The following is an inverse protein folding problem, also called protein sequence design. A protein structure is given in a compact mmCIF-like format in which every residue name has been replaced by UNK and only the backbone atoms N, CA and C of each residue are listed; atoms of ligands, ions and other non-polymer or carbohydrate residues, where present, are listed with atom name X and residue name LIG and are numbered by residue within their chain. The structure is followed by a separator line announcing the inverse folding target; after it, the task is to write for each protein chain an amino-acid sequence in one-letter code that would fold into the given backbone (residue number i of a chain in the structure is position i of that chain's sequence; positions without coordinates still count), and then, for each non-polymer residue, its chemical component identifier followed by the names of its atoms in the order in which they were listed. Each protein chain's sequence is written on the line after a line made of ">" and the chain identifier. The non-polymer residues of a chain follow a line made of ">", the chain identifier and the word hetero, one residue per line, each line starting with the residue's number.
data_IF_655225956881
#
_entry.id   IF_655225956881
#
_cell.length_a   1.000
_cell.length_b   1.000
_cell.length_c   1.000
_cell.angle_alpha   90.00
_cell.angle_beta   90.00
_cell.angle_gamma   90.00
#
_symmetry.space_group_name_H-M   'P 1'
#
loop_
_entity.id
_entity.type
_entity.pdbx_description
1 polymer ?
#
# COMPACT_ATOMS: atom_id res chain seq x y z
N UNK A 1 15.32 -2.85 -15.40
CA UNK A 1 14.81 -1.60 -14.49
C UNK A 1 14.53 -2.65 -13.36
N UNK A 2 14.84 -2.21 -11.97
CA UNK A 2 14.81 -2.80 -10.97
C UNK A 2 13.42 -2.22 -10.45
N UNK A 3 12.32 -3.50 -10.27
CA UNK A 3 11.13 -2.95 -9.46
C UNK A 3 11.21 -2.94 -8.52
N UNK A 4 11.55 -1.75 -7.41
CA UNK A 4 11.29 -1.48 -6.06
C UNK A 4 9.79 -1.98 -5.30
N UNK A 5 9.92 -2.40 -4.11
CA UNK A 5 8.91 -2.98 -3.13
C UNK A 5 7.57 -1.40 -3.16
N UNK A 6 8.36 -0.06 -3.16
CA UNK A 6 6.96 0.96 -3.64
C UNK A 6 6.63 1.26 -4.60
N UNK A 7 6.53 0.27 -5.96
CA UNK A 7 6.59 0.50 -7.44
C UNK A 7 5.53 -0.64 -6.95
N UNK A 8 5.91 -1.89 -6.73
CA UNK A 8 4.60 -2.69 -6.43
C UNK A 8 3.51 -2.24 -5.66
N UNK A 9 4.12 -2.01 -4.14
CA UNK A 9 2.64 -1.25 -4.13
C UNK A 9 1.89 0.13 -4.27
N UNK A 10 2.44 0.53 -4.94
CA UNK A 10 2.09 1.71 -6.02
C UNK A 10 1.41 1.02 -6.90
N UNK A 11 1.91 0.49 -7.88
CA UNK A 11 0.89 -0.50 -8.95
C UNK A 11 -0.43 -0.83 -8.54
N UNK A 12 -0.32 -1.79 -7.08
CA UNK A 12 -1.45 -2.42 -6.53
C UNK A 12 -2.50 -1.40 -6.29
N UNK A 13 -2.05 -0.05 -5.82
CA UNK A 13 -3.03 0.70 -4.68
C UNK A 13 -3.65 1.40 -6.37
N UNK A 14 -2.93 1.56 -7.30
CA UNK A 14 -3.46 2.58 -8.77
C UNK A 14 -4.35 1.30 -9.30
N UNK A 15 -4.05 0.15 -9.40
CA UNK A 15 -4.97 -0.77 -10.12
C UNK A 15 -6.97 -0.74 -9.23
N UNK A 16 -5.82 -1.14 -7.80
CA UNK A 16 -7.08 -2.03 -6.83
C UNK A 16 -8.27 -0.49 -6.67
N UNK A 17 -7.47 0.01 -6.65
CA UNK A 17 -7.83 1.91 -5.28
C UNK A 17 -8.50 3.14 -6.26
N UNK A 18 -7.25 2.83 -7.54
CA UNK A 18 -7.36 4.42 -7.87
C UNK A 18 -8.31 3.89 -9.74
N UNK A 19 -8.62 2.71 -9.44
CA UNK A 19 -8.96 2.04 -10.93
C UNK A 19 -8.08 2.38 -12.15
N UNK A 20 -6.91 2.18 -11.98
CA UNK A 20 -5.62 2.84 -13.48
C UNK A 20 -5.75 4.06 -13.08
N UNK A 21 -6.39 5.06 -12.84
CA UNK A 21 -5.96 6.49 -12.76
C UNK A 21 -4.57 6.61 -12.39
N UNK A 22 -4.01 7.17 -13.32
CA UNK A 22 -2.80 7.13 -13.31
C UNK A 22 -2.19 8.87 -13.52
N UNK A 23 -3.56 9.80 -13.68
CA UNK A 23 -3.07 10.64 -13.58
C UNK A 23 -3.06 11.45 -11.76
N UNK A 24 -3.14 10.73 -10.86
CA UNK A 24 -3.32 10.72 -9.49
C UNK A 24 -1.65 10.51 -9.06
N UNK A 25 -0.73 11.61 -8.83
CA UNK A 25 0.56 11.08 -8.35
C UNK A 25 0.54 10.85 -6.73
N UNK A 26 0.27 9.85 -6.95
CA UNK A 26 0.83 9.14 -5.88
C UNK A 26 2.01 9.03 -5.32
N UNK A 27 2.42 9.91 -3.89
CA UNK A 27 3.49 10.53 -3.56
C UNK A 27 3.94 9.65 -2.87
N UNK A 28 5.41 8.80 -2.50
CA UNK A 28 5.71 8.01 -1.32
C UNK A 28 5.03 7.94 -0.15
N UNK A 29 5.18 9.52 0.34
CA UNK A 29 5.08 9.75 1.74
C UNK A 29 3.36 10.17 1.57
N UNK A 30 2.84 10.43 0.49
CA UNK A 30 1.17 10.78 0.62
C UNK A 30 0.16 9.51 1.40
N UNK A 31 -0.37 10.24 2.74
CA UNK A 31 -1.27 9.33 3.47
C UNK A 31 -2.31 8.90 2.59
N UNK A 32 -2.42 7.50 2.22
CA UNK A 32 -3.58 6.77 1.93
C UNK A 32 -4.94 6.78 2.08
N UNK A 33 -4.48 6.82 3.43
CA UNK A 33 -5.88 6.71 4.43
C UNK A 33 -6.74 8.05 4.40
N UNK A 34 -5.78 9.46 4.69
CA UNK A 34 -6.27 10.90 4.49
C UNK A 34 -7.04 11.35 2.97
N UNK A 35 -6.43 10.62 1.80
CA UNK A 35 -6.56 11.02 0.30
C UNK A 35 -7.93 10.05 -0.11
N UNK A 36 -8.24 9.44 1.29
CA UNK A 36 -9.62 8.39 0.89
C UNK A 36 -9.48 6.94 -0.19
N UNK A 37 -8.15 6.62 -0.24
CA UNK A 37 -8.03 5.65 -1.03
C UNK A 37 -7.42 4.42 -0.44
N UNK A 38 -7.46 4.54 1.08
CA UNK A 38 -7.30 3.24 1.64
C UNK A 38 -8.84 3.51 2.16
N UNK A 39 -9.60 2.62 2.56
CA UNK A 39 -10.22 2.68 3.68
C UNK A 39 -9.98 1.29 4.36
N UNK A 40 -10.75 0.69 5.74
CA UNK A 40 -10.71 -0.12 6.45
C UNK A 40 -11.07 -1.39 6.03
N UNK A 41 -11.30 -1.77 4.72
CA UNK A 41 -11.85 -3.00 3.54
C UNK A 41 -11.02 -3.22 2.77
N UNK A 42 -10.42 -1.91 2.46
CA UNK A 42 -8.85 -2.21 1.53
C UNK A 42 -7.43 -2.35 2.33
N UNK A 43 -7.69 -2.09 3.75
CA UNK A 43 -6.35 -2.53 4.60
C UNK A 43 -6.27 -4.24 4.53
N UNK A 44 -6.88 -4.89 4.66
CA UNK A 44 -7.36 -6.43 4.34
C UNK A 44 -6.79 -6.81 2.90
N UNK A 45 -7.28 -6.67 2.10
CA UNK A 45 -6.66 -6.79 0.76
C UNK A 45 -5.14 -6.19 0.27
N UNK A 46 -4.56 -5.25 1.15
CA UNK A 46 -3.50 -4.60 0.98
C UNK A 46 -2.64 -5.49 1.99
N UNK A 47 -2.85 -5.88 3.19
CA UNK A 47 -2.39 -6.80 4.38
C UNK A 47 -1.98 -8.13 3.21
N UNK A 48 -3.07 -8.87 2.75
CA UNK A 48 -3.37 -9.99 2.03
C UNK A 48 -2.02 -9.95 0.32
N UNK A 49 -2.60 -8.91 -0.28
CA UNK A 49 -1.55 -8.33 -0.95
C UNK A 49 0.43 -8.60 -0.61
N UNK A 50 0.70 -7.90 0.68
CA UNK A 50 1.96 -7.55 0.44
C UNK A 50 2.30 -9.45 1.09
N UNK A 51 1.78 -9.94 2.22
CA UNK A 51 1.78 -11.29 2.67
C UNK A 51 2.02 -12.40 1.46
N UNK A 52 1.31 -12.65 0.56
CA UNK A 52 1.42 -13.24 -1.18
C UNK A 52 2.64 -12.59 -2.04
N UNK A 53 3.27 -11.24 -1.68
CA UNK A 53 4.03 -10.74 -2.75
C UNK A 53 5.12 -11.16 -2.32
N UNK A 54 5.35 -10.45 -0.86
CA UNK A 54 6.55 -11.10 0.17
C UNK A 54 6.86 -12.06 0.74
N UNK A 55 5.99 -12.86 1.02
CA UNK A 55 5.43 -14.15 2.10
C UNK A 55 5.85 -13.79 3.45
N UNK A 56 5.74 -12.26 3.47
CA UNK A 56 5.89 -11.60 4.86
C UNK A 56 4.26 -12.07 5.92
N UNK A 57 4.84 -12.10 6.98
CA UNK A 57 3.26 -12.56 7.81
C UNK A 57 2.82 -11.29 8.71
N UNK A 58 1.84 -10.68 8.55
CA UNK A 58 1.46 -9.07 9.28
C UNK A 58 0.37 -9.43 10.49
N UNK A 59 1.12 -9.29 11.67
CA UNK A 59 0.10 -9.18 12.69
C UNK A 59 -0.96 -7.91 13.23
N UNK A 60 -1.69 -8.23 13.32
CA UNK A 60 -2.84 -7.47 14.08
C UNK A 60 -2.20 -5.76 14.25
N UNK A 61 -1.29 -5.97 14.94
CA UNK A 61 -0.40 -4.77 15.46
C UNK A 61 0.24 -3.92 14.73
N UNK A 62 0.21 -4.80 13.24
CA UNK A 62 1.03 -4.05 12.24
C UNK A 62 0.23 -3.50 11.28
N UNK A 63 -0.46 -3.94 11.58
CA UNK A 63 -2.23 -3.30 10.44
C UNK A 63 -2.69 -2.51 11.60
N UNK A 64 -1.74 -1.60 11.30
CA UNK A 64 -1.94 0.01 11.85
C UNK A 64 -1.31 1.13 10.60
N UNK A 65 -2.64 2.49 10.85
CA UNK A 65 -2.17 3.32 9.81
C UNK A 65 -0.90 4.49 9.93
N UNK A 66 -0.04 4.20 11.22
CA UNK A 66 1.61 3.86 10.93
C UNK A 66 2.17 3.62 10.52
N UNK A 67 1.86 2.39 9.83
CA UNK A 67 2.78 1.18 8.93
C UNK A 67 2.10 1.14 7.80
N UNK A 68 0.66 1.44 7.07
CA UNK A 68 0.14 1.19 5.96
C UNK A 68 -0.43 2.39 5.44
N UNK A 69 -0.51 3.57 6.18
CA UNK A 69 -0.78 4.86 5.52
C UNK A 69 -0.07 5.60 4.47
N UNK A 70 0.79 5.05 4.05
CA UNK A 70 2.09 5.51 2.58
C UNK A 70 2.56 4.54 2.44
N UNK A 71 3.02 4.62 1.43
CA UNK A 71 3.89 3.52 0.76
C UNK A 71 5.51 3.55 0.71
N UNK A 72 6.00 4.85 1.50
CA UNK A 72 7.01 5.17 2.01
C UNK A 72 7.29 4.00 3.61
N UNK A 73 6.04 4.00 4.28
CA UNK A 73 6.14 3.10 5.90
C UNK A 73 6.03 1.41 5.38
N UNK A 74 4.97 1.14 3.68
CA UNK A 74 4.38 0.04 3.93
C UNK A 74 6.31 -0.42 2.90
N UNK A 75 6.64 0.30 2.40
CA UNK A 75 8.11 -0.41 2.24
C UNK A 75 9.14 -0.38 2.96
N UNK A 76 9.35 0.62 3.96
CA UNK A 76 9.75 0.06 5.41
C UNK A 76 9.26 -0.40 6.36
N UNK A 77 8.22 -1.24 6.24
CA UNK A 77 8.40 -2.56 6.97
C UNK A 77 8.25 -3.54 6.94
N UNK A 78 8.28 -3.93 5.18
CA UNK A 78 8.37 -4.94 4.46
C UNK A 78 10.44 -5.17 4.53
#
# INVERSE_FOLDING_TARGET
>A
MMITIKDKVRAFIVDNFLFGDTSYELADTASLIDNDIIDSTAVVELVAFIEDTFGIAMVDSDIVPANLDSVDRISSFI
#
